data_IF_533977604172
#
_entry.id   IF_533977604172
#
_cell.length_a   1.000
_cell.length_b   1.000
_cell.length_c   1.000
_cell.angle_alpha   90.00
_cell.angle_beta   90.00
_cell.angle_gamma   90.00
#
_symmetry.space_group_name_H-M   'P 1'
#
loop_
_entity.id
_entity.type
_entity.pdbx_description
1 polymer ?
#
# COMPACT_ATOMS: atom_id res chain seq x y z
N UNK A 1 54.23 -59.40 -34.23
CA UNK A 1 52.77 -59.07 -34.42
C UNK A 1 52.93 -57.72 -33.43
N UNK A 2 52.67 -56.49 -34.18
CA UNK A 2 51.98 -55.61 -33.46
C UNK A 2 50.24 -54.79 -33.61
N UNK A 3 49.52 -54.97 -32.36
CA UNK A 3 48.68 -55.00 -32.14
C UNK A 3 48.36 -52.87 -31.81
N UNK A 4 47.77 -52.79 -32.60
CA UNK A 4 47.78 -51.09 -32.56
C UNK A 4 46.05 -50.89 -31.96
N UNK A 5 46.12 -50.37 -30.85
CA UNK A 5 44.90 -49.71 -30.31
C UNK A 5 44.46 -48.61 -30.87
N UNK A 6 43.31 -48.59 -31.51
CA UNK A 6 42.83 -46.90 -32.05
C UNK A 6 41.63 -46.35 -30.86
N UNK A 7 42.59 -45.83 -30.01
CA UNK A 7 41.34 -44.99 -29.30
C UNK A 7 40.74 -43.72 -29.67
N UNK A 8 39.68 -44.39 -29.78
CA UNK A 8 38.35 -43.58 -30.25
C UNK A 8 38.09 -42.24 -29.65
N UNK A 9 38.50 -41.22 -30.44
CA UNK A 9 38.48 -39.80 -30.23
C UNK A 9 36.70 -39.44 -29.52
N UNK A 10 36.48 -39.73 -28.32
CA UNK A 10 35.30 -38.90 -27.89
C UNK A 10 35.13 -37.28 -28.04
N UNK A 11 34.37 -37.11 -28.99
CA UNK A 11 33.66 -36.19 -29.56
C UNK A 11 33.57 -35.26 -28.42
N UNK A 12 34.35 -34.64 -28.05
CA UNK A 12 33.41 -33.26 -27.12
C UNK A 12 32.19 -32.71 -27.60
N UNK A 13 31.01 -32.99 -27.98
CA UNK A 13 29.94 -32.33 -28.46
C UNK A 13 29.81 -31.30 -27.76
N UNK A 14 30.03 -29.91 -28.52
CA UNK A 14 30.13 -28.78 -27.71
C UNK A 14 29.21 -28.65 -26.90
N UNK A 15 29.17 -28.02 -25.60
CA UNK A 15 27.98 -27.60 -25.17
C UNK A 15 27.34 -25.96 -25.64
N UNK A 16 27.47 -26.04 -27.05
CA UNK A 16 26.61 -24.78 -27.67
C UNK A 16 24.93 -25.16 -27.73
N UNK A 17 24.86 -26.40 -28.21
CA UNK A 17 23.60 -26.67 -27.70
C UNK A 17 22.46 -26.17 -26.35
N UNK A 18 23.70 -26.66 -25.41
CA UNK A 18 23.32 -26.37 -24.29
C UNK A 18 22.82 -24.66 -24.14
N UNK A 19 24.20 -23.96 -24.44
CA UNK A 19 23.81 -22.48 -23.93
C UNK A 19 22.91 -22.19 -24.94
N UNK A 20 22.29 -22.52 -26.18
CA UNK A 20 21.40 -22.14 -27.29
C UNK A 20 19.83 -22.70 -26.34
N UNK A 21 20.00 -23.95 -26.06
CA UNK A 21 18.50 -24.08 -25.16
C UNK A 21 18.35 -23.23 -23.73
N UNK A 22 19.16 -23.08 -22.86
CA UNK A 22 19.59 -21.79 -22.05
C UNK A 22 18.84 -20.17 -22.14
N UNK A 23 19.36 -19.66 -23.69
CA UNK A 23 19.23 -18.47 -24.35
C UNK A 23 17.84 -18.48 -24.61
N UNK A 24 17.03 -19.61 -25.26
CA UNK A 24 15.65 -19.62 -25.33
C UNK A 24 14.66 -19.66 -24.35
N UNK A 25 15.37 -20.64 -23.28
CA UNK A 25 14.56 -20.64 -21.82
C UNK A 25 14.32 -19.25 -21.21
N UNK A 26 15.64 -18.28 -21.34
CA UNK A 26 15.85 -16.61 -20.94
C UNK A 26 15.11 -16.34 -21.73
N UNK A 27 14.51 -15.88 -23.28
CA UNK A 27 13.77 -15.52 -23.81
C UNK A 27 12.40 -15.82 -23.65
N UNK A 28 11.80 -17.12 -23.78
CA UNK A 28 10.58 -17.50 -23.02
C UNK A 28 10.42 -16.43 -21.83
N UNK A 29 11.39 -16.60 -20.82
CA UNK A 29 11.08 -16.07 -19.70
C UNK A 29 10.82 -14.49 -19.29
N UNK A 30 11.73 -13.98 -19.84
CA UNK A 30 11.55 -12.70 -20.46
C UNK A 30 10.26 -12.12 -20.85
N UNK A 31 10.55 -13.06 -22.41
CA UNK A 31 8.47 -12.44 -22.75
C UNK A 31 7.61 -12.99 -21.65
N UNK A 32 7.59 -13.65 -21.00
CA UNK A 32 6.47 -14.19 -19.65
C UNK A 32 6.67 -12.93 -19.01
N UNK A 33 7.70 -12.64 -18.34
CA UNK A 33 7.70 -11.58 -17.46
C UNK A 33 7.16 -10.04 -17.88
N UNK A 34 7.27 -10.00 -18.90
CA UNK A 34 6.82 -8.41 -19.83
C UNK A 34 5.34 -8.60 -20.08
N UNK A 35 5.06 -9.82 -20.40
CA UNK A 35 3.49 -9.72 -20.95
C UNK A 35 2.51 -10.10 -19.39
N UNK A 36 3.13 -10.34 -18.42
CA UNK A 36 2.44 -10.36 -17.08
C UNK A 36 2.57 -8.84 -16.63
N UNK A 37 3.53 -8.25 -16.93
CA UNK A 37 3.92 -6.84 -16.37
C UNK A 37 2.58 -6.00 -16.77
N UNK A 38 2.51 -6.43 -18.34
CA UNK A 38 1.94 -5.53 -19.25
C UNK A 38 0.21 -5.76 -18.80
N UNK A 39 -0.20 -7.01 -18.61
CA UNK A 39 -1.14 -7.00 -17.87
C UNK A 39 -1.61 -6.79 -16.49
N UNK A 40 -0.68 -6.53 -16.14
CA UNK A 40 -0.95 -5.61 -14.16
C UNK A 40 -1.06 -4.52 -14.82
N UNK A 41 -0.57 -3.90 -15.93
CA UNK A 41 -1.24 -2.47 -15.94
C UNK A 41 -2.66 -2.05 -16.90
N UNK A 42 -3.21 -3.29 -16.78
CA UNK A 42 -4.10 -3.24 -17.06
C UNK A 42 -5.21 -3.28 -16.16
N UNK A 43 -5.10 -3.29 -15.17
CA UNK A 43 -6.21 -3.96 -13.75
C UNK A 43 -7.27 -3.19 -13.80
N UNK A 44 -8.31 -2.88 -12.93
CA UNK A 44 -9.09 -2.41 -12.05
C UNK A 44 -8.60 -1.29 -11.63
N UNK A 45 -7.63 -1.49 -10.51
CA UNK A 45 -6.98 -0.43 -9.60
C UNK A 45 -6.12 0.56 -10.85
N UNK A 46 -5.21 -0.14 -11.62
CA UNK A 46 -4.54 0.62 -12.64
C UNK A 46 -5.56 1.80 -13.61
N UNK A 47 -6.49 1.46 -14.03
CA UNK A 47 -7.68 2.36 -14.45
C UNK A 47 -8.50 2.91 -13.70
N UNK A 48 -8.63 2.88 -12.73
CA UNK A 48 -9.72 3.40 -11.61
C UNK A 48 -9.24 4.85 -11.22
N UNK A 49 -10.36 5.64 -11.96
CA UNK A 49 -9.98 7.48 -11.30
C UNK A 49 -9.90 7.70 -9.95
N UNK A 50 -10.07 6.79 -9.15
CA UNK A 50 -9.04 7.02 -7.74
C UNK A 50 -9.05 5.64 -7.32
N UNK A 51 -8.39 4.94 -6.36
CA UNK A 51 -7.92 4.18 -5.56
C UNK A 51 -7.56 4.36 -4.22
N UNK A 52 -8.42 4.32 -3.09
CA UNK A 52 -8.45 4.88 -1.75
C UNK A 52 -7.53 3.31 -0.99
N UNK A 53 -6.27 3.56 0.16
CA UNK A 53 -5.86 2.65 0.87
C UNK A 53 -6.26 2.96 2.37
N UNK A 54 -6.33 2.46 3.17
CA UNK A 54 -6.44 2.88 4.87
C UNK A 54 -5.26 2.08 5.53
N UNK A 55 -4.17 2.62 5.80
CA UNK A 55 -3.08 2.21 6.41
C UNK A 55 -3.52 2.26 7.43
N UNK A 56 -3.35 1.32 8.86
CA UNK A 56 -4.34 1.65 10.12
C UNK A 56 -2.36 1.30 10.52
N UNK A 57 -1.89 2.66 11.71
CA UNK A 57 -0.55 2.68 11.92
C UNK A 57 -0.90 2.17 13.72
N UNK A 58 -0.31 1.06 14.38
CA UNK A 58 -0.02 0.20 15.57
C UNK A 58 0.96 1.06 16.36
N UNK A 59 0.95 1.72 17.04
CA UNK A 59 1.91 1.76 18.11
C UNK A 59 1.63 1.11 19.44
N UNK A 60 2.46 1.32 20.75
CA UNK A 60 2.30 0.64 22.08
C UNK A 60 1.14 1.61 22.91
N UNK A 61 1.12 2.87 22.50
CA UNK A 61 0.20 3.71 23.06
C UNK A 61 -1.08 4.59 22.30
N UNK A 62 -0.64 4.41 20.69
CA UNK A 62 -1.69 5.08 20.06
C UNK A 62 -2.09 4.00 18.80
N UNK A 63 -2.97 4.49 18.34
CA UNK A 63 -3.83 4.21 16.71
C UNK A 63 -3.39 5.64 16.44
N UNK A 64 -2.67 5.68 14.68
CA UNK A 64 -2.85 6.44 13.97
C UNK A 64 -3.51 5.99 12.52
N UNK A 65 -4.13 6.73 11.64
CA UNK A 65 -4.60 6.49 10.55
C UNK A 65 -4.64 7.23 9.48
N UNK A 66 -3.66 6.58 8.32
CA UNK A 66 -3.81 7.00 7.05
C UNK A 66 -4.25 6.51 5.87
N UNK A 67 -5.18 7.89 5.36
CA UNK A 67 -6.04 7.56 4.62
C UNK A 67 -5.12 7.99 3.15
N UNK A 68 -4.59 7.19 2.19
CA UNK A 68 -4.26 7.83 1.20
C UNK A 68 -4.72 6.94 -0.16
N UNK A 69 -5.22 8.27 -1.01
CA UNK A 69 -6.11 8.61 -1.92
C UNK A 69 -5.00 8.89 -2.78
N UNK A 70 -5.05 7.56 -3.97
CA UNK A 70 -4.07 7.66 -5.11
C UNK A 70 -5.08 8.08 -6.73
N UNK A 71 -5.19 9.43 -7.33
CA UNK A 71 -6.36 9.62 -8.56
C UNK A 71 -5.45 9.43 -9.36
N UNK A 72 -5.60 8.50 -10.04
CA UNK A 72 -5.01 7.97 -11.33
C UNK A 72 -5.30 8.92 -12.25
N UNK A 73 -5.95 9.73 -13.20
CA UNK A 73 -6.17 11.02 -14.13
C UNK A 73 -5.45 11.90 -13.76
N UNK A 74 -5.34 12.27 -12.55
CA UNK A 74 -4.11 13.48 -12.32
C UNK A 74 -3.13 13.33 -11.54
N UNK A 75 -2.43 11.71 -11.41
CA UNK A 75 -0.96 10.99 -11.33
C UNK A 75 -0.58 12.33 -10.02
N UNK A 76 -1.76 12.14 -9.04
CA UNK A 76 -1.73 12.48 -7.36
C UNK A 76 -1.64 11.76 -6.27
N UNK A 77 -1.01 11.95 -5.41
CA UNK A 77 -1.31 10.57 -4.05
C UNK A 77 -1.89 12.12 -2.90
N UNK A 78 -2.79 11.44 -2.22
CA UNK A 78 -2.77 12.55 -1.08
C UNK A 78 -3.27 11.37 0.34
N UNK A 79 -2.17 11.88 1.03
CA UNK A 79 -1.91 11.26 2.24
C UNK A 79 -2.73 12.23 3.70
N UNK A 80 -3.75 11.19 4.37
CA UNK A 80 -4.53 12.58 5.18
C UNK A 80 -3.93 12.01 6.42
N UNK A 81 -3.53 12.29 7.48
CA UNK A 81 -3.19 11.83 8.63
C UNK A 81 -4.12 12.29 9.62
N UNK A 82 -4.81 11.37 10.32
CA UNK A 82 -6.06 11.10 11.77
C UNK A 82 -5.42 10.30 12.83
N UNK A 83 -5.63 10.69 13.93
CA UNK A 83 -6.25 9.88 15.03
C UNK A 83 -7.30 9.29 15.03
N UNK A 84 -7.25 7.49 15.29
CA UNK A 84 -8.19 7.16 15.52
C UNK A 84 -9.67 7.43 16.36
N UNK A 85 -10.85 6.83 16.48
CA UNK A 85 -11.81 7.40 16.82
C UNK A 85 -12.38 8.38 16.21
N UNK A 86 -12.05 8.63 15.23
CA UNK A 86 -12.76 10.44 14.83
C UNK A 86 -13.94 10.08 14.63
N UNK A 87 -14.93 11.33 15.08
CA UNK A 87 -16.37 11.74 14.72
C UNK A 87 -16.77 12.82 14.61
N UNK A 88 -17.51 12.92 13.10
CA UNK A 88 -17.79 14.76 12.80
C UNK A 88 -19.49 14.09 12.89
N UNK A 89 -19.51 15.36 14.15
CA UNK A 89 -20.81 15.22 14.42
C UNK A 89 -21.86 15.78 13.31
N UNK A 90 -21.75 16.88 12.63
CA UNK A 90 -22.20 17.54 11.64
C UNK A 90 -23.48 16.54 10.54
N UNK A 91 -22.38 15.49 10.05
CA UNK A 91 -23.12 13.78 9.35
C UNK A 91 -23.16 13.09 10.50
N UNK A 92 -22.95 12.60 11.71
CA UNK A 92 -23.02 11.68 12.27
C UNK A 92 -22.02 10.63 12.04
N UNK A 93 -20.84 10.97 11.28
CA UNK A 93 -19.92 9.96 10.57
C UNK A 93 -18.73 9.79 11.70
N UNK A 94 -18.29 8.64 11.62
CA UNK A 94 -17.34 7.79 12.55
C UNK A 94 -16.49 7.09 12.24
N UNK A 95 -15.54 7.26 12.35
CA UNK A 95 -13.80 6.82 12.03
C UNK A 95 -13.43 6.24 12.84
N UNK A 96 -13.05 4.46 12.52
CA UNK A 96 -12.82 3.85 13.17
C UNK A 96 -11.97 2.37 12.54
N UNK A 97 -10.61 2.08 12.95
CA UNK A 97 -9.64 1.26 12.70
C UNK A 97 -10.08 0.22 13.16
N UNK A 98 -11.00 -0.55 13.59
CA UNK A 98 -11.50 -1.55 13.98
C UNK A 98 -12.54 -2.17 12.49
N UNK A 99 -12.58 -0.76 12.15
CA UNK A 99 -14.25 -0.87 10.87
C UNK A 99 -13.60 -0.25 9.33
N UNK A 100 -12.76 -0.76 8.87
CA UNK A 100 -11.78 0.17 7.96
C UNK A 100 -12.52 -0.02 6.56
N UNK A 101 -13.28 -0.58 6.25
CA UNK A 101 -14.60 -0.24 5.58
C UNK A 101 -15.47 1.15 5.31
N UNK A 102 -15.67 0.78 6.13
CA UNK A 102 -16.79 1.72 6.89
C UNK A 102 -16.08 2.85 6.94
N UNK A 103 -14.76 3.31 7.94
CA UNK A 103 -13.92 4.10 7.83
C UNK A 103 -13.24 5.06 6.83
N UNK A 104 -13.12 4.03 5.69
CA UNK A 104 -13.03 4.98 4.41
C UNK A 104 -13.97 5.39 3.50
N UNK A 105 -15.07 4.96 3.63
CA UNK A 105 -16.42 5.07 3.20
C UNK A 105 -16.80 6.30 3.99
N UNK A 106 -17.07 6.84 5.29
CA UNK A 106 -17.25 7.80 6.09
C UNK A 106 -15.93 9.29 6.23
N UNK A 107 -15.03 8.18 5.87
CA UNK A 107 -13.77 9.91 5.67
C UNK A 107 -14.16 10.54 4.15
N UNK A 108 -14.44 9.47 3.11
CA UNK A 108 -14.76 10.01 1.70
C UNK A 108 -16.37 10.98 2.38
N UNK A 109 -17.05 10.62 2.63
CA UNK A 109 -18.32 10.97 2.77
C UNK A 109 -18.04 12.52 3.67
N UNK A 110 -17.30 12.18 4.60
CA UNK A 110 -16.83 13.52 5.82
C UNK A 110 -16.16 14.84 4.47
N UNK A 111 -15.19 14.60 3.63
CA UNK A 111 -15.10 15.42 2.85
C UNK A 111 -15.98 15.79 1.94
N UNK A 112 -17.14 15.08 1.01
CA UNK A 112 -17.81 15.03 0.02
C UNK A 112 -17.42 15.14 -0.87
N UNK A 113 -16.23 13.95 -0.96
CA UNK A 113 -15.19 13.76 -2.58
C UNK A 113 -16.24 12.38 -2.82
N UNK A 114 -15.80 12.52 -4.27
CA UNK A 114 -16.13 11.23 -4.87
C UNK A 114 -15.74 9.94 -4.43
N UNK A 115 -16.36 8.90 -4.17
CA UNK A 115 -16.07 7.91 -3.80
C UNK A 115 -14.69 6.68 -4.79
N UNK A 116 -14.13 6.25 -4.14
CA UNK A 116 -13.01 5.43 -4.76
C UNK A 116 -13.63 4.44 -5.24
N UNK A 117 -13.03 3.72 -6.84
CA UNK A 117 -13.59 2.77 -7.35
C UNK A 117 -13.13 1.30 -6.60
N UNK A 118 -11.81 1.78 -5.83
CA UNK A 118 -11.44 0.34 -5.16
C UNK A 118 -10.88 0.86 -3.54
N UNK A 119 -11.21 0.17 -2.66
CA UNK A 119 -11.15 0.78 -1.26
C UNK A 119 -10.24 -0.41 -0.46
N UNK A 120 -8.98 -0.32 -0.31
CA UNK A 120 -8.13 -1.08 0.49
C UNK A 120 -7.47 -0.89 1.94
N UNK A 121 -7.61 -1.72 2.54
CA UNK A 121 -7.26 -1.40 3.77
C UNK A 121 -6.01 -2.51 4.46
N UNK A 122 -5.17 -2.10 5.33
CA UNK A 122 -3.96 -2.90 6.29
C UNK A 122 -3.30 -2.61 7.26
N UNK A 123 -2.68 -3.28 8.35
CA UNK A 123 -2.30 -2.73 8.99
C UNK A 123 -0.44 -2.78 9.30
N UNK A 124 0.23 -1.41 9.43
CA UNK A 124 1.51 -1.85 9.97
C UNK A 124 1.56 -0.99 11.87
N UNK A 125 2.30 -2.11 11.92
CA UNK A 125 2.83 -2.37 13.89
C UNK A 125 4.32 -1.93 13.89
N UNK A 126 4.40 -0.74 15.01
CA UNK A 126 5.42 0.07 14.93
C UNK A 126 6.76 -1.07 14.97
N UNK A 127 6.57 -2.57 15.40
CA UNK A 127 7.63 -3.47 15.45
C UNK A 127 7.86 -3.91 13.90
N UNK A 128 6.91 -4.44 13.05
CA UNK A 128 7.12 -4.68 11.93
C UNK A 128 7.32 -3.59 10.42
N UNK A 129 7.53 -1.82 10.83
CA UNK A 129 8.01 -1.26 9.98
C UNK A 129 9.63 -1.32 9.22
N UNK A 130 10.24 -1.93 10.28
CA UNK A 130 11.44 -2.26 9.62
C UNK A 130 11.58 -3.75 8.61
N UNK A 131 10.33 -4.24 8.69
CA UNK A 131 10.79 -5.92 7.71
C UNK A 131 9.59 -5.16 6.80
N UNK A 132 8.71 -4.22 6.67
CA UNK A 132 7.76 -3.58 5.53
C UNK A 132 9.29 -2.92 4.77
N UNK A 133 9.96 -1.96 5.19
CA UNK A 133 11.09 -1.08 4.73
C UNK A 133 11.72 -2.47 3.95
N UNK A 134 12.32 -3.41 4.49
CA UNK A 134 13.30 -4.55 4.03
C UNK A 134 12.38 -4.77 2.76
N UNK A 135 11.13 -5.00 2.80
CA UNK A 135 10.71 -5.54 1.47
C UNK A 135 10.69 -4.66 -0.21
N UNK A 136 10.02 -3.32 0.59
CA UNK A 136 10.60 -2.67 -0.29
C UNK A 136 11.52 -2.14 -0.76
N UNK A 137 12.86 -2.64 0.11
CA UNK A 137 14.26 -2.31 -0.19
C UNK A 137 14.91 -0.91 0.86
N UNK A 138 14.10 -0.33 1.67
CA UNK A 138 14.09 0.57 2.36
C UNK A 138 14.61 0.51 3.42
N UNK A 139 14.78 1.55 4.61
CA UNK A 139 15.61 1.42 5.77
C UNK A 139 15.08 2.29 6.69
N UNK A 140 14.60 2.16 8.35
CA UNK A 140 13.92 2.48 8.73
C UNK A 140 13.41 2.21 9.78
N UNK A 141 12.53 2.92 11.16
CA UNK A 141 11.49 2.49 11.99
C UNK A 141 10.54 2.99 12.26
N UNK A 142 9.83 4.13 11.57
CA UNK A 142 8.88 5.17 11.41
C UNK A 142 7.91 4.60 10.02
N UNK A 143 6.64 5.36 10.32
CA UNK A 143 5.91 5.32 9.22
C UNK A 143 6.47 6.45 8.66
N UNK A 144 7.41 7.12 8.74
CA UNK A 144 7.08 8.27 8.27
C UNK A 144 8.86 8.25 7.10
N UNK A 145 9.28 7.07 7.94
CA UNK A 145 10.62 6.26 6.38
C UNK A 145 9.49 5.65 5.54
N UNK A 146 8.98 4.83 5.81
CA UNK A 146 8.22 4.54 5.09
C UNK A 146 7.40 5.24 3.82
N UNK A 147 6.76 6.36 3.96
CA UNK A 147 6.67 7.28 3.22
C UNK A 147 7.14 8.04 2.43
N UNK A 148 8.59 7.83 3.07
CA UNK A 148 9.76 8.96 2.32
C UNK A 148 10.54 8.05 1.49
N UNK A 149 10.65 6.54 1.64
CA UNK A 149 11.52 5.76 1.04
C UNK A 149 10.32 5.24 -0.54
N UNK A 150 8.89 5.42 0.23
CA UNK A 150 8.10 4.74 -1.07
C UNK A 150 8.13 6.31 -1.98
N UNK A 151 8.45 7.63 -1.45
CA UNK A 151 8.39 8.24 -2.73
C UNK A 151 9.56 8.72 -3.31
N UNK A 152 10.77 8.23 -2.97
CA UNK A 152 12.53 8.23 -3.72
C UNK A 152 12.41 7.05 -4.16
N UNK A 153 11.84 5.77 -4.21
CA UNK A 153 11.53 4.59 -4.73
C UNK A 153 11.38 4.85 -6.19
N UNK A 154 12.65 3.95 -7.43
CA UNK A 154 12.05 3.61 -8.64
C UNK A 154 11.61 2.62 -8.85
N UNK A 155 10.04 3.14 -9.41
CA UNK A 155 9.24 1.37 -10.13
C UNK A 155 10.26 0.55 -10.69
N UNK A 156 9.47 -0.42 -11.07
CA UNK A 156 10.45 -0.90 -11.56
C UNK A 156 9.69 -2.55 -12.11
N UNK A 157 9.92 -3.45 -12.52
CA UNK A 157 9.33 -4.94 -13.00
C UNK A 157 9.33 -5.85 -11.90
N UNK A 158 10.52 -5.35 -11.09
CA UNK A 158 10.54 -5.88 -10.17
C UNK A 158 9.14 -6.00 -8.44
N UNK A 159 8.68 -4.43 -8.99
CA UNK A 159 7.49 -4.70 -7.99
C UNK A 159 6.43 -5.34 -7.86
N UNK A 160 6.46 -6.43 -9.14
CA UNK A 160 5.60 -7.44 -9.16
C UNK A 160 5.81 -8.71 -8.11
N UNK A 161 7.48 -8.65 -7.83
CA UNK A 161 7.85 -9.14 -6.82
C UNK A 161 7.66 -8.97 -5.54
N UNK A 162 7.94 -7.76 -5.52
CA UNK A 162 7.51 -7.17 -3.67
C UNK A 162 6.60 -6.89 -3.49
N UNK A 163 5.20 -6.59 -4.42
CA UNK A 163 4.04 -6.63 -4.14
C UNK A 163 3.26 -7.84 -3.77
N UNK A 164 3.78 -9.27 -4.00
CA UNK A 164 3.72 -10.34 -3.06
C UNK A 164 4.20 -10.41 -1.89
N UNK A 165 5.59 -10.26 -1.88
CA UNK A 165 6.02 -10.41 -0.52
C UNK A 165 5.66 -9.37 0.77
N UNK A 166 5.04 -7.81 0.04
CA UNK A 166 4.30 -7.04 0.19
C UNK A 166 3.28 -7.48 0.97
N UNK A 167 2.32 -8.16 0.53
CA UNK A 167 0.94 -8.99 1.19
C UNK A 167 0.95 -9.96 2.09
N UNK A 168 2.05 -10.58 1.92
CA UNK A 168 1.90 -11.94 2.36
C UNK A 168 2.81 -10.83 4.30
N UNK A 169 3.58 -10.07 4.13
CA UNK A 169 3.70 -9.54 5.49
C UNK A 169 2.65 -8.58 5.96
N UNK A 170 2.08 -7.77 5.39
CA UNK A 170 1.04 -6.93 5.94
C UNK A 170 -0.44 -8.07 6.43
N UNK A 171 0.28 -9.39 5.62
CA UNK A 171 -1.33 -10.13 6.46
C UNK A 171 -1.19 -10.83 7.79
N UNK A 172 -0.03 -10.62 8.18
CA UNK A 172 1.05 -11.64 9.06
C UNK A 172 0.05 -10.97 10.29
N UNK A 173 -0.35 -9.61 10.02
CA UNK A 173 0.18 -8.74 11.66
C UNK A 173 -1.74 -7.84 11.74
N UNK A 174 -2.53 -8.36 10.76
CA UNK A 174 -4.19 -8.10 10.83
C UNK A 174 -4.94 -8.68 9.79
N UNK A 175 -6.09 -7.83 9.84
CA UNK A 175 -7.76 -8.46 8.67
C UNK A 175 -6.79 -7.40 7.53
N UNK A 176 -6.59 -8.04 6.50
CA UNK A 176 -6.65 -7.19 5.47
C UNK A 176 -7.68 -7.51 4.19
N UNK A 177 -7.53 -6.45 3.28
CA UNK A 177 -8.27 -6.96 1.96
C UNK A 177 -7.32 -6.43 0.99
N UNK A 178 -5.95 -6.18 1.21
CA UNK A 178 -5.35 -6.12 -0.02
C UNK A 178 -4.86 -6.91 -1.12
N UNK A 179 -5.24 -6.67 -2.08
CA UNK A 179 -4.85 -7.70 -2.95
C UNK A 179 -3.09 -7.69 -3.41
N UNK A 180 -3.07 -8.52 -4.81
CA UNK A 180 -1.78 -8.29 -5.30
C UNK A 180 -1.84 -6.98 -6.50
N UNK A 181 -2.73 -7.02 -6.94
CA UNK A 181 -3.31 -5.45 -7.68
C UNK A 181 -3.43 -4.52 -7.13
N UNK A 182 -3.91 -4.42 -6.14
CA UNK A 182 -3.89 -3.31 -5.06
C UNK A 182 -2.67 -2.73 -4.66
N UNK A 183 -1.42 -3.68 -3.64
CA UNK A 183 -0.17 -3.65 -3.82
C UNK A 183 0.47 -3.03 -4.98
N UNK A 184 0.07 -3.82 -5.72
CA UNK A 184 1.48 -3.21 -7.16
C UNK A 184 0.76 -2.03 -8.10
N UNK A 185 -0.85 -1.71 -7.64
CA UNK A 185 -1.03 0.01 -7.90
C UNK A 185 -0.58 0.65 -7.34
N UNK A 186 -0.41 0.16 -5.74
CA UNK A 186 -0.02 1.18 -4.51
C UNK A 186 1.72 1.46 -4.93
N UNK A 187 2.17 0.51 -4.90
CA UNK A 187 3.85 0.66 -5.66
C UNK A 187 4.06 1.67 -6.61
N UNK A 188 3.69 1.28 -7.97
CA UNK A 188 3.77 1.89 -8.66
C UNK A 188 3.36 3.48 -8.75
N UNK A 189 2.17 3.99 -7.96
CA UNK A 189 1.89 5.20 -8.06
C UNK A 189 2.77 5.93 -6.75
N UNK A 190 3.47 5.41 -5.73
CA UNK A 190 4.40 6.39 -5.11
C UNK A 190 5.37 6.50 -6.06
N UNK A 191 5.70 5.61 -6.63
CA UNK A 191 7.19 6.63 -7.01
C UNK A 191 7.28 7.18 -8.66
N UNK A 192 5.64 6.95 -9.03
CA UNK A 192 5.35 8.11 -10.41
C UNK A 192 4.69 9.23 -10.06
N UNK A 193 3.83 9.44 -9.21
CA UNK A 193 2.79 10.28 -9.04
C UNK A 193 3.70 11.29 -7.76
N UNK A 194 2.96 12.88 -8.04
CA UNK A 194 3.36 13.61 -6.82
C UNK A 194 2.50 13.65 -5.76
N UNK A 195 3.23 13.63 -4.90
CA UNK A 195 2.24 13.62 -3.55
C UNK A 195 2.10 14.80 -2.57
N UNK A 196 1.07 14.85 -1.96
CA UNK A 196 0.21 15.44 -1.08
C UNK A 196 0.60 15.13 0.17
N UNK A 197 1.47 15.02 0.79
CA UNK A 197 2.19 14.51 2.25
C UNK A 197 1.21 14.95 3.54
N UNK A 198 0.90 14.48 4.37
CA UNK A 198 0.44 14.60 5.75
C UNK A 198 0.52 15.51 6.92
N UNK A 199 1.88 15.60 6.24
CA UNK A 199 2.57 17.21 6.88
C UNK A 199 1.48 18.29 6.66
N UNK A 200 1.26 18.64 5.80
CA UNK A 200 0.06 19.07 5.20
C UNK A 200 -1.55 19.11 5.24
N UNK A 201 -1.71 17.42 5.81
CA UNK A 201 -2.80 17.18 5.67
C UNK A 201 -3.22 16.51 6.98
N UNK A 202 -3.19 16.63 7.92
CA UNK A 202 -3.89 16.27 9.38
C UNK A 202 -5.08 16.44 9.71
N UNK A 203 -6.25 16.01 10.28
CA UNK A 203 -7.10 15.99 10.65
C UNK A 203 -6.89 16.65 11.98
N UNK A 204 -7.09 17.66 12.60
CA UNK A 204 -6.99 17.89 13.84
C UNK A 204 -8.40 17.61 14.35
N UNK A 205 -8.19 17.16 16.01
CA UNK A 205 -9.45 17.08 17.20
C UNK A 205 -9.95 18.76 17.62
N UNK A 206 -10.97 19.01 18.32
CA UNK A 206 -11.18 19.96 19.24
C UNK A 206 -10.81 19.71 20.47
N UNK A 207 -11.21 18.60 21.02
CA UNK A 207 -10.26 18.49 22.15
C UNK A 207 -8.91 17.66 22.00
N UNK A 208 -8.18 17.82 23.20
CA UNK A 208 -7.08 17.55 23.39
C UNK A 208 -6.49 15.71 23.56
N UNK A 209 -7.78 15.50 24.18
CA UNK A 209 -8.42 13.64 24.74
C UNK A 209 -9.74 13.76 24.09
N UNK A 210 -9.53 12.59 24.17
CA UNK A 210 -10.92 11.53 23.48
C UNK A 210 -11.99 12.12 24.65
N UNK A 211 -13.75 12.15 24.09
CA UNK A 211 -14.43 12.30 24.95
C UNK A 211 -14.70 10.84 24.87
N UNK A 212 -14.71 10.20 26.50
CA UNK A 212 -15.25 8.79 26.91
C UNK A 212 -16.73 8.49 27.28
N UNK A 213 -17.37 8.26 26.49
CA UNK A 213 -18.95 8.15 26.76
C UNK A 213 -19.12 6.75 27.24
N UNK A 214 -19.31 6.87 28.45
CA UNK A 214 -20.07 5.52 29.20
C UNK A 214 -21.50 5.16 29.20
N UNK A 215 -21.49 4.11 28.70
CA UNK A 215 -23.46 4.24 28.47
C UNK A 215 -23.76 2.54 29.66
N UNK A 216 -24.22 2.83 30.86
CA UNK A 216 -24.09 2.23 31.71
C UNK A 216 -25.21 1.21 31.64
N UNK A 217 -26.44 1.36 30.82
CA UNK A 217 -27.03 0.23 30.52
C UNK A 217 -27.10 -0.79 28.88
N UNK A 218 -25.59 -0.17 28.40
CA UNK A 218 -25.00 -1.10 27.57
C UNK A 218 -23.94 -1.64 27.53
N UNK A 219 -23.31 -1.43 29.00
CA UNK A 219 -21.90 -1.74 29.55
C UNK A 219 -20.56 -1.50 28.56
N UNK A 220 -21.01 -0.90 27.38
CA UNK A 220 -20.00 -0.08 26.53
C UNK A 220 -19.50 1.43 27.07
N UNK A 221 -17.98 0.89 27.15
CA UNK A 221 -17.19 2.30 26.81
C UNK A 221 -17.07 2.88 25.38
N UNK A 222 -17.22 3.74 25.15
CA UNK A 222 -16.61 4.42 23.93
C UNK A 222 -16.02 5.85 23.97
N UNK A 223 -14.54 5.96 22.75
CA UNK A 223 -13.97 6.98 23.36
C UNK A 223 -14.20 7.94 21.35
N UNK A 224 -14.48 9.37 21.55
CA UNK A 224 -14.91 9.63 20.41
C UNK A 224 -13.48 10.92 20.41
N UNK A 225 -13.30 11.33 19.81
CA UNK A 225 -11.82 12.51 19.16
C UNK A 225 -13.65 13.57 17.99
N UNK A 226 -13.90 14.37 18.89
CA UNK A 226 -14.23 15.40 17.55
C UNK A 226 -13.48 16.27 16.66
N UNK A 227 -13.58 15.91 15.89
CA UNK A 227 -13.15 16.97 14.39
C UNK A 227 -13.19 18.55 14.35
N UNK A 228 -12.42 19.44 14.20
CA UNK A 228 -12.18 20.23 13.93
C UNK A 228 -12.66 20.93 12.70
N UNK A 229 -13.92 21.65 12.66
CA UNK A 229 -13.99 21.88 11.07
C UNK A 229 -13.73 22.71 10.43
N UNK A 230 -12.96 23.63 10.78
CA UNK A 230 -12.13 24.98 10.13
C UNK A 230 -10.88 23.89 9.21
N UNK A 231 -10.45 23.09 10.02
CA UNK A 231 -9.51 22.20 9.28
C UNK A 231 -10.08 21.35 7.88
N UNK A 232 -11.19 20.70 8.45
CA UNK A 232 -11.60 20.14 7.36
C UNK A 232 -12.26 20.68 5.86
N UNK A 233 -12.93 22.02 5.84
CA UNK A 233 -12.74 22.60 4.35
C UNK A 233 -11.46 22.94 4.10
N UNK A 234 -10.63 23.03 4.85
CA UNK A 234 -8.93 23.69 3.93
C UNK A 234 -8.80 22.45 3.60
N UNK A 235 -9.18 21.08 4.07
CA UNK A 235 -8.49 19.81 3.00
C UNK A 235 -9.28 19.43 2.28
N UNK A 236 -10.65 20.30 2.13
CA UNK A 236 -11.69 19.43 1.23
C UNK A 236 -11.09 19.54 -0.31
N UNK A 237 -10.78 21.37 -0.06
CA UNK A 237 -10.31 21.83 -1.51
C UNK A 237 -8.98 21.21 -1.60
N UNK A 238 -8.43 20.79 -1.19
CA UNK A 238 -7.00 19.97 -1.42
C UNK A 238 -7.23 18.13 -2.10
N UNK A 239 -7.88 17.91 -1.46
CA UNK A 239 -8.65 16.73 -2.11
C UNK A 239 -9.04 16.32 -3.11
N UNK A 240 -9.94 17.43 -4.03
CA UNK A 240 -10.60 17.33 -4.60
C UNK A 240 -9.96 18.09 -6.27
#
# INVERSE_FOLDING_TARGET
MATRIQVGNSRRTSGKWIWILLIVIIVIAIGGIFYFYNNLKNTTEMKADAVSYLITYEMPQKTELYFVRIKNQSRKIFIVKSPDNIFYSEKGLYIDSLKPEEALTNFEQMFDINPSTVKYHFILKNDNIPAFLSIIKGQGNTIDDVFEYLKTRKSGIMDMLVANNLINEVRKYGNTNLSYNGAFAFLQAFSKYSITSYDKLEIKTLLSKPVVINLPDLKKKMERNYVDKTTLESLKTILE
#
